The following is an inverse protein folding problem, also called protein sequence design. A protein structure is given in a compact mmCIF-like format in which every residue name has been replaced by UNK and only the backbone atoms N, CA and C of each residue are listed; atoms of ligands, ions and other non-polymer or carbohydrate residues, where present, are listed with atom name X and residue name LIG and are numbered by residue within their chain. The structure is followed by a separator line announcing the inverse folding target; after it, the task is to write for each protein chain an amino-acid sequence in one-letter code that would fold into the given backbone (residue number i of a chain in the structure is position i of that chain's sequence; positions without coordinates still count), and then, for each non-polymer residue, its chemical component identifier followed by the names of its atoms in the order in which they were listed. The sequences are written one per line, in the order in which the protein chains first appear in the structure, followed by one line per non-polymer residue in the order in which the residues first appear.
data_IF_032123634742
#
_entry.id   IF_032123634742
#
_cell.length_a   1.000
_cell.length_b   1.000
_cell.length_c   1.000
_cell.angle_alpha   90.00
_cell.angle_beta   90.00
_cell.angle_gamma   90.00
#
_symmetry.space_group_name_H-M   'P 1'
#
loop_
_entity.id
_entity.type
_entity.pdbx_description
1 polymer ?
#
# COMPACT_ATOMS: atom_id res chain seq x y z
N UNK A 1 14.57 8.51 -8.79
CA UNK A 1 13.72 7.16 -8.45
C UNK A 1 12.34 7.14 -9.22
N UNK A 2 12.53 5.88 -9.65
CA UNK A 2 11.08 5.55 -10.25
C UNK A 2 10.14 5.49 -9.11
N UNK A 3 8.77 6.67 -9.78
CA UNK A 3 7.39 6.49 -8.44
C UNK A 3 7.80 5.53 -7.65
N UNK A 4 7.50 4.72 -8.48
CA UNK A 4 6.97 2.76 -8.01
C UNK A 4 7.88 2.87 -6.64
N UNK A 5 9.29 3.14 -6.78
CA UNK A 5 10.45 3.07 -5.78
C UNK A 5 10.30 3.46 -4.61
N UNK A 6 9.58 4.82 -4.54
CA UNK A 6 9.53 5.52 -3.64
C UNK A 6 8.12 5.50 -2.51
N UNK A 7 7.07 4.55 -3.50
CA UNK A 7 6.04 4.26 -3.08
C UNK A 7 6.51 2.67 -1.74
N UNK A 8 7.05 1.75 -2.72
CA UNK A 8 7.93 0.90 -1.85
C UNK A 8 8.61 1.13 -0.56
N UNK A 9 9.47 2.23 -0.53
CA UNK A 9 10.16 3.01 0.37
C UNK A 9 9.13 3.90 1.46
N UNK A 10 8.37 4.31 1.12
CA UNK A 10 6.56 4.72 2.26
C UNK A 10 6.42 3.38 2.88
N UNK A 11 6.02 2.19 2.49
CA UNK A 11 5.91 1.17 3.00
C UNK A 11 6.52 0.69 4.05
N UNK A 12 7.78 0.60 3.46
CA UNK A 12 8.96 0.02 4.12
C UNK A 12 9.50 1.21 5.56
N UNK A 13 9.62 2.13 5.34
CA UNK A 13 9.70 2.64 6.73
C UNK A 13 8.98 2.87 7.52
N UNK A 14 7.82 3.04 6.95
CA UNK A 14 6.32 3.16 8.21
C UNK A 14 5.37 1.76 8.13
N UNK A 15 5.87 0.59 8.22
CA UNK A 15 5.10 -0.62 7.99
C UNK A 15 3.52 -0.24 8.19
N UNK A 16 3.50 0.17 9.76
CA UNK A 16 2.52 0.18 10.36
C UNK A 16 1.45 1.24 9.88
N UNK A 17 2.03 2.38 10.30
CA UNK A 17 1.14 3.46 9.73
C UNK A 17 0.86 3.11 8.09
N UNK A 18 1.15 2.19 6.99
CA UNK A 18 0.94 1.81 6.18
C UNK A 18 -0.18 0.65 5.80
N UNK A 19 0.12 0.14 7.42
CA UNK A 19 -0.97 -0.84 7.16
C UNK A 19 -2.64 -0.28 7.95
N UNK A 20 -2.06 0.37 9.26
CA UNK A 20 -3.37 1.38 9.24
C UNK A 20 -4.04 1.77 8.19
N UNK A 21 -3.45 2.71 7.15
CA UNK A 21 -3.98 3.81 6.35
C UNK A 21 -4.81 2.78 5.53
N UNK A 22 -3.69 2.08 4.89
CA UNK A 22 -4.29 0.86 3.37
C UNK A 22 -5.49 -0.21 3.72
N UNK A 23 -5.23 -0.50 4.59
CA UNK A 23 -6.24 -1.73 5.07
C UNK A 23 -6.36 -1.55 6.68
N UNK A 24 -7.00 -0.50 7.24
CA UNK A 24 -7.60 -0.38 8.24
C UNK A 24 -8.57 -1.39 9.24
N UNK A 25 -9.42 -1.90 8.19
CA UNK A 25 -10.10 -2.95 9.01
C UNK A 25 -9.13 -4.07 9.63
N UNK A 26 -8.32 -4.67 8.52
CA UNK A 26 -7.53 -5.49 9.02
C UNK A 26 -6.28 -5.28 10.13
N UNK A 27 -6.15 -3.75 9.92
CA UNK A 27 -5.18 -3.22 11.03
C UNK A 27 -5.03 -3.62 12.59
N UNK A 28 -6.61 -3.01 12.77
CA UNK A 28 -7.44 -2.88 14.02
C UNK A 28 -7.24 -4.15 14.56
N UNK A 29 -7.12 -5.62 14.28
CA UNK A 29 -6.70 -6.28 14.63
C UNK A 29 -5.04 -6.58 15.07
N UNK A 30 -4.02 -5.98 14.79
CA UNK A 30 -2.41 -6.03 14.84
C UNK A 30 -2.37 -5.14 16.44
N UNK A 31 -2.24 -6.02 17.63
CA UNK A 31 -2.03 -5.55 18.45
C UNK A 31 -0.79 -4.72 18.70
N UNK A 32 -0.17 -3.80 19.78
CA UNK A 32 0.76 -2.75 19.39
C UNK A 32 2.11 -3.40 19.45
N UNK A 33 2.24 -4.55 20.19
CA UNK A 33 3.50 -5.38 20.12
C UNK A 33 3.65 -6.13 19.40
N UNK A 34 2.68 -5.92 18.08
CA UNK A 34 3.43 -7.04 16.88
C UNK A 34 4.59 -6.64 16.02
N UNK A 35 5.37 -7.65 15.98
CA UNK A 35 6.60 -7.61 14.78
C UNK A 35 6.22 -7.43 13.52
N UNK A 36 6.08 -6.33 12.53
CA UNK A 36 5.90 -6.11 11.36
C UNK A 36 7.20 -6.17 10.54
N UNK A 37 7.46 -7.39 9.77
CA UNK A 37 9.26 -7.78 9.16
C UNK A 37 8.92 -7.20 7.30
N UNK A 38 9.67 -7.05 6.85
CA UNK A 38 9.07 -7.32 5.30
C UNK A 38 9.85 -8.37 5.06
N UNK A 39 9.31 -9.37 3.64
CA UNK A 39 9.50 -10.08 3.30
C UNK A 39 10.48 -10.20 2.39
N UNK A 40 11.53 -10.72 2.20
CA UNK A 40 12.68 -10.26 1.33
C UNK A 40 12.31 -10.68 -0.10
N UNK A 41 12.27 -10.12 -0.55
CA UNK A 41 12.01 -9.97 -2.17
C UNK A 41 13.48 -11.09 -2.83
N UNK A 42 14.15 -11.04 -2.70
CA UNK A 42 14.91 -11.91 -3.29
C UNK A 42 14.79 -13.36 -3.01
N UNK A 43 14.39 -13.64 -2.18
CA UNK A 43 13.68 -14.83 -1.68
C UNK A 43 12.56 -15.64 -2.67
N UNK A 44 12.01 -14.55 -2.88
CA UNK A 44 10.64 -14.73 -3.61
C UNK A 44 11.03 -14.97 -5.36
N UNK A 45 12.17 -14.21 -5.84
CA UNK A 45 12.19 -14.61 -6.95
C UNK A 45 13.03 -15.59 -7.29
N UNK A 46 14.37 -15.96 -6.80
CA UNK A 46 14.62 -17.64 -6.41
C UNK A 46 13.69 -18.19 -6.73
N UNK A 47 12.64 -18.32 -5.78
CA UNK A 47 11.80 -19.75 -5.37
C UNK A 47 10.69 -19.84 -6.40
N UNK A 48 10.03 -18.49 -6.62
CA UNK A 48 9.36 -18.69 -7.94
C UNK A 48 9.30 -18.01 -9.38
N UNK A 49 10.71 -18.06 -10.09
CA UNK A 49 10.95 -17.96 -10.92
C UNK A 49 10.69 -16.33 -11.70
N UNK A 50 11.06 -16.40 -13.12
CA UNK A 50 10.76 -14.93 -13.85
C UNK A 50 9.06 -14.77 -14.01
N UNK A 51 8.23 -15.70 -13.75
CA UNK A 51 6.40 -15.26 -13.42
C UNK A 51 6.45 -13.89 -12.33
N UNK A 52 7.24 -13.68 -11.55
CA UNK A 52 7.44 -12.34 -10.69
C UNK A 52 8.11 -11.20 -11.51
N UNK A 53 7.52 -10.60 -12.02
CA UNK A 53 7.28 -9.18 -12.66
C UNK A 53 7.06 -8.56 -11.10
N UNK A 54 7.65 -7.77 -10.64
CA UNK A 54 7.64 -6.78 -10.13
C UNK A 54 6.39 -6.48 -8.98
N UNK A 55 6.04 -7.61 -7.75
CA UNK A 55 5.07 -7.31 -6.91
C UNK A 55 6.00 -6.75 -5.75
N UNK A 56 4.99 -6.03 -4.95
CA UNK A 56 5.28 -5.17 -3.76
C UNK A 56 5.44 -6.00 -2.09
N UNK A 57 5.96 -4.96 -1.09
CA UNK A 57 6.51 -5.01 0.24
C UNK A 57 5.22 -5.91 0.72
N UNK A 58 5.59 -7.02 1.24
CA UNK A 58 4.76 -8.42 1.60
C UNK A 58 5.27 -8.00 3.00
N UNK A 59 4.27 -7.85 3.46
CA UNK A 59 4.89 -7.60 5.25
C UNK A 59 4.18 -9.06 6.25
N UNK A 60 5.29 -9.53 6.77
CA UNK A 60 4.56 -9.97 8.22
C UNK A 60 4.29 -9.36 9.13
N UNK A 61 3.10 -9.69 9.92
CA UNK A 61 2.85 -9.39 10.93
C UNK A 61 2.60 -10.52 12.26
N UNK A 62 3.60 -10.15 12.94
CA UNK A 62 3.27 -11.62 13.95
C UNK A 62 2.99 -11.34 15.65
N UNK A 63 2.40 -11.38 15.93
CA UNK A 63 1.78 -11.48 17.41
C UNK A 63 2.01 -12.29 18.53
N UNK A 64 2.62 -13.62 18.54
CA UNK A 64 2.95 -14.20 19.06
C UNK A 64 4.20 -15.07 18.21
N UNK A 65 5.14 -15.43 19.12
CA UNK A 65 5.70 -16.41 18.23
C UNK A 65 5.78 -18.01 18.55
N UNK A 66 4.95 -18.24 19.37
CA UNK A 66 4.39 -19.62 19.57
C UNK A 66 3.70 -20.26 18.78
N UNK A 67 2.66 -19.48 17.95
CA UNK A 67 1.38 -20.00 17.30
C UNK A 67 1.87 -19.51 16.28
N UNK A 68 1.00 -19.88 14.73
CA UNK A 68 0.54 -19.40 13.67
C UNK A 68 0.30 -18.39 13.39
N UNK A 69 -0.02 -17.34 14.59
CA UNK A 69 -0.74 -16.01 14.66
C UNK A 69 0.23 -15.07 13.94
N UNK A 70 -0.34 -15.23 12.43
CA UNK A 70 0.89 -14.09 11.87
C UNK A 70 -0.06 -14.37 10.57
N UNK A 71 -0.19 -12.53 10.23
CA UNK A 71 -1.01 -12.11 8.66
C UNK A 71 0.17 -11.86 7.95
N UNK A 72 0.36 -12.36 6.58
CA UNK A 72 0.84 -11.54 5.31
C UNK A 72 -0.14 -10.76 4.81
N UNK A 73 0.54 -9.40 5.08
CA UNK A 73 -0.16 -8.13 4.25
C UNK A 73 0.66 -8.45 2.79
N UNK A 74 0.12 -8.36 1.65
CA UNK A 74 0.51 -8.28 -0.08
C UNK A 74 0.35 -6.90 -0.27
N UNK A 75 1.33 -5.79 -0.34
CA UNK A 75 0.62 -4.52 -0.85
C UNK A 75 1.01 -4.52 -1.83
N UNK A 76 -0.07 -4.14 -3.39
CA UNK A 76 0.64 -3.86 -4.80
C UNK A 76 0.20 -2.36 -4.74
N UNK A 77 1.33 -1.79 -4.74
CA UNK A 77 1.02 0.02 -6.05
C UNK A 77 0.48 -0.09 -7.64
N UNK A 78 -1.03 -0.06 -7.62
CA UNK A 78 -0.89 0.09 -8.84
C UNK A 78 -1.13 1.57 -9.58
N UNK A 79 -0.34 2.38 -10.32
CA UNK A 79 -0.37 3.90 -10.84
C UNK A 79 -1.70 3.88 -11.79
N UNK A 80 -1.78 2.90 -12.63
CA UNK A 80 -2.84 2.94 -13.32
C UNK A 80 -3.67 1.33 -13.75
N UNK A 81 -4.89 1.34 -12.95
CA UNK A 81 -5.66 0.76 -13.25
C UNK A 81 -5.64 0.07 -14.28
N UNK A 82 -5.19 -0.07 -15.83
CA UNK A 82 -5.58 -1.16 -16.84
C UNK A 82 -3.90 -1.64 -16.75
N UNK A 83 -2.94 -1.81 -16.06
CA UNK A 83 -2.20 -2.70 -15.68
C UNK A 83 -2.40 -3.64 -14.88
N UNK A 84 -3.40 -3.46 -14.08
CA UNK A 84 -3.91 -4.35 -13.01
C UNK A 84 -4.13 -5.88 -13.44
N UNK A 85 -3.80 -6.54 -12.97
CA UNK A 85 -4.33 -8.51 -13.16
C UNK A 85 -4.83 -8.74 -11.47
N UNK A 86 -6.07 -9.04 -11.54
CA UNK A 86 -6.81 -9.83 -10.42
C UNK A 86 -5.88 -11.44 -9.98
N UNK A 87 -5.78 -11.50 -11.55
CA UNK A 87 -5.61 -13.07 -11.87
C UNK A 87 -3.55 -13.29 -11.02
N UNK A 88 -2.54 -12.13 -11.75
CA UNK A 88 -1.66 -12.08 -11.24
C UNK A 88 -1.57 -11.94 -9.79
N UNK A 89 -2.49 -11.02 -9.20
CA UNK A 89 -2.21 -11.12 -7.83
C UNK A 89 -2.85 -12.44 -6.82
N UNK A 90 -3.95 -12.78 -6.83
CA UNK A 90 -4.17 -14.26 -6.80
C UNK A 90 -3.19 -15.50 -6.99
N UNK A 91 -2.10 -15.41 -7.52
CA UNK A 91 -1.24 -16.39 -8.18
C UNK A 91 0.10 -15.78 -7.07
N UNK A 92 0.29 -14.74 -6.87
CA UNK A 92 1.51 -14.43 -6.21
C UNK A 92 0.95 -14.70 -4.77
N UNK A 93 -0.51 -14.42 -4.35
CA UNK A 93 -1.01 -14.72 -2.84
C UNK A 93 -0.85 -15.85 -2.47
N UNK A 94 -0.94 -16.96 -3.34
CA UNK A 94 -0.91 -18.72 -3.26
C UNK A 94 0.03 -18.74 -3.01
N UNK A 95 1.05 -18.15 -4.20
CA UNK A 95 2.65 -18.53 -4.24
C UNK A 95 3.23 -18.37 -2.88
N UNK A 96 3.15 -16.91 -2.11
CA UNK A 96 3.70 -17.04 -0.85
C UNK A 96 3.05 -17.30 -0.05
N UNK A 97 1.71 -17.74 0.28
CA UNK A 97 1.16 -18.31 0.98
C UNK A 97 1.85 -19.62 1.51
N UNK A 98 2.20 -20.28 0.39
CA UNK A 98 2.50 -21.67 0.15
C UNK A 98 4.26 -21.71 0.74
N UNK A 99 5.00 -20.81 0.34
CA UNK A 99 6.18 -20.58 0.52
C UNK A 99 6.92 -20.05 2.05
N UNK A 100 5.70 -19.56 2.65
CA UNK A 100 5.98 -19.35 4.07
C UNK A 100 5.03 -19.89 4.91
N UNK A 101 4.05 -21.16 4.30
CA UNK A 101 3.06 -21.71 5.32
C UNK A 101 2.61 -21.21 5.99
N UNK A 102 1.79 -20.19 5.48
CA UNK A 102 0.84 -19.10 6.25
C UNK A 102 -0.39 -19.10 5.38
N UNK A 103 -1.42 -19.64 6.29
CA UNK A 103 -2.95 -19.31 5.80
C UNK A 103 -3.72 -17.96 5.63
N UNK A 104 -3.65 -17.07 6.75
CA UNK A 104 -4.31 -15.42 6.70
C UNK A 104 -3.09 -14.90 5.49
N UNK A 105 -3.73 -14.52 4.49
CA UNK A 105 -3.32 -13.32 3.83
C UNK A 105 -4.23 -12.64 3.34
N UNK A 106 -3.90 -11.17 3.82
CA UNK A 106 -4.63 -9.71 3.54
C UNK A 106 -3.70 -9.25 1.82
N UNK A 107 -4.30 -9.71 0.79
CA UNK A 107 -4.31 -8.93 -0.05
C UNK A 107 -4.69 -7.52 -0.43
N UNK A 108 -3.66 -6.23 -0.48
CA UNK A 108 -4.02 -4.84 -0.41
C UNK A 108 -3.60 -4.41 -1.43
N UNK A 109 -4.43 -3.50 -2.40
CA UNK A 109 -3.92 -3.00 -3.80
C UNK A 109 -4.03 -1.11 -3.50
N UNK A 110 -2.76 -0.52 -3.46
CA UNK A 110 -3.04 0.77 -3.30
C UNK A 110 -3.13 1.60 -5.06
N UNK A 111 -4.01 1.94 -5.54
CA UNK A 111 -4.49 2.92 -6.90
C UNK A 111 -4.17 4.22 -6.82
N UNK A 112 -2.93 4.71 -7.41
CA UNK A 112 -2.97 6.22 -7.37
C UNK A 112 -3.61 6.96 -7.74
N UNK A 113 -4.59 6.50 -9.33
CA UNK A 113 -4.95 7.25 -10.01
C UNK A 113 -6.94 6.21 -9.91
N UNK A 114 -7.47 6.82 -10.16
CA UNK A 114 -9.35 6.36 -9.87
C UNK A 114 -9.38 5.53 -11.54
N UNK A 115 -9.64 4.47 -11.31
CA UNK A 115 -10.17 3.73 -12.43
C UNK A 115 -10.94 2.68 -12.49
N UNK A 116 -11.08 1.62 -13.64
CA UNK A 116 -12.17 0.64 -13.43
C UNK A 116 -11.36 -0.41 -13.42
N UNK A 117 -11.61 -1.33 -12.63
CA UNK A 117 -11.32 -2.77 -12.17
C UNK A 117 -11.95 -3.82 -11.74
N UNK A 118 -11.77 -4.72 -11.76
CA UNK A 118 -12.81 -6.00 -10.89
C UNK A 118 -12.12 -5.85 -9.65
N UNK A 119 -12.98 -5.82 -8.17
CA UNK A 119 -12.77 -6.09 -7.27
C UNK A 119 -13.04 -7.38 -6.06
N UNK A 120 -13.23 -8.21 -7.29
CA UNK A 120 -13.29 -9.83 -7.00
C UNK A 120 -13.40 -10.83 -8.08
N UNK A 121 -12.80 -12.17 -8.24
CA UNK A 121 -13.19 -13.14 -8.91
C UNK A 121 -13.35 -14.09 -8.45
N UNK A 122 -14.38 -14.48 -9.34
CA UNK A 122 -15.19 -15.79 -9.05
C UNK A 122 -14.69 -17.12 -10.10
N UNK A 123 -14.46 -18.08 -10.10
CA UNK A 123 -14.08 -18.99 -11.39
C UNK A 123 -14.83 -20.31 -10.60
N UNK A 124 -15.42 -20.63 -11.42
CA UNK A 124 -16.74 -22.13 -11.46
C UNK A 124 -17.46 -22.73 -13.01
N UNK A 125 -18.46 -23.16 -12.51
CA UNK A 125 -19.33 -23.86 -13.17
C UNK A 125 -20.96 -22.84 -13.56
N UNK A 126 -21.84 -23.40 -14.01
CA UNK A 126 -23.09 -22.83 -13.66
C UNK A 126 -23.91 -23.40 -12.08
N UNK A 127 -23.23 -24.36 -11.85
CA UNK A 127 -23.83 -25.12 -10.15
C UNK A 127 -22.74 -24.57 -9.12
N UNK A 128 -21.16 -24.36 -9.36
CA UNK A 128 -20.25 -23.99 -7.91
C UNK A 128 -19.72 -23.25 -8.48
N UNK A 129 -18.93 -22.35 -7.49
CA UNK A 129 -17.68 -21.73 -7.09
C UNK A 129 -16.47 -22.40 -6.71
N UNK A 130 -15.37 -22.40 -7.66
CA UNK A 130 -14.62 -23.38 -6.64
C UNK A 130 -13.08 -22.72 -6.39
N UNK A 131 -13.17 -20.87 -6.65
CA UNK A 131 -12.55 -20.00 -5.96
C UNK A 131 -13.21 -18.64 -6.51
N UNK A 132 -13.32 -18.13 -5.32
CA UNK A 132 -13.86 -17.06 -5.10
C UNK A 132 -12.73 -15.86 -4.06
N UNK A 133 -12.36 -14.78 -5.17
CA UNK A 133 -11.05 -14.09 -4.46
C UNK A 133 -11.71 -11.99 -4.25
N UNK A 134 -11.30 -12.02 -3.31
CA UNK A 134 -11.47 -10.72 -2.82
C UNK A 134 -9.83 -10.06 -2.21
N UNK A 135 -10.01 -8.54 -2.13
CA UNK A 135 -8.68 -8.36 -1.86
C UNK A 135 -9.36 -6.75 -1.33
N UNK A 136 -8.22 -5.65 -0.35
CA UNK A 136 -8.58 -4.69 -0.07
C UNK A 136 -7.91 -3.49 -1.11
N UNK A 137 -9.14 -3.12 -1.54
CA UNK A 137 -8.85 -1.87 -2.80
C UNK A 137 -8.87 -0.72 -1.91
N UNK A 138 -7.23 0.53 -2.33
CA UNK A 138 -7.47 1.47 -1.61
C UNK A 138 -7.30 2.56 -2.70
N UNK A 139 -8.10 3.21 -3.15
CA UNK A 139 -7.83 4.33 -4.17
C UNK A 139 -8.15 5.38 -3.36
N UNK A 140 -6.90 6.13 -3.55
CA UNK A 140 -6.25 7.36 -3.54
C UNK A 140 -6.78 8.29 -3.37
N UNK A 141 -7.20 8.48 -4.86
CA UNK A 141 -8.19 9.32 -5.86
C UNK A 141 -9.47 9.57 -5.39
N UNK A 142 -10.21 8.50 -4.63
CA UNK A 142 -12.03 8.66 -4.02
C UNK A 142 -11.50 8.98 -2.79
N UNK A 143 -10.87 9.09 -1.84
CA UNK A 143 -10.64 9.51 -0.62
C UNK A 143 -10.27 10.58 -0.59
N UNK A 144 -11.35 11.77 0.25
CA UNK A 144 -11.48 12.70 0.03
C UNK A 144 -9.98 13.54 1.15
N UNK A 145 -9.00 14.03 0.41
CA UNK A 145 -7.82 14.70 1.44
C UNK A 145 -8.11 15.46 2.87
N UNK A 146 -9.32 16.46 2.81
CA UNK A 146 -9.44 16.91 3.74
C UNK A 146 -9.88 16.09 5.05
N UNK A 147 -10.54 14.94 4.96
CA UNK A 147 -10.41 14.18 5.89
C UNK A 147 -9.01 13.43 6.71
N UNK A 148 -8.06 14.13 6.12
CA UNK A 148 -6.64 13.20 6.56
C UNK A 148 -5.50 14.46 6.81
N UNK A 149 -6.34 15.39 6.98
CA UNK A 149 -5.37 17.05 6.84
C UNK A 149 -5.11 17.37 8.15
N UNK A 150 -5.35 16.78 9.08
CA UNK A 150 -5.30 15.93 10.41
C UNK A 150 -4.94 15.37 11.22
N UNK A 151 -4.81 14.10 10.31
CA UNK A 151 -4.26 12.72 10.47
C UNK A 151 -3.26 12.56 11.33
N UNK A 152 -2.76 11.68 12.30
CA UNK A 152 -1.74 11.63 12.90
C UNK A 152 -0.97 10.62 11.71
N UNK A 153 -1.12 9.73 11.25
CA UNK A 153 -1.01 8.67 10.20
C UNK A 153 0.20 9.48 9.46
N UNK A 154 1.52 9.13 9.31
CA UNK A 154 2.57 9.41 8.43
C UNK A 154 2.45 9.27 6.67
N UNK A 155 1.43 7.97 6.70
CA UNK A 155 1.61 7.69 5.51
C UNK A 155 0.67 8.20 4.86
N UNK A 156 -0.75 8.24 5.73
CA UNK A 156 -1.87 9.42 5.12
C UNK A 156 -1.85 10.85 4.49
N UNK A 157 -0.61 11.37 5.73
CA UNK A 157 -0.05 12.90 5.60
C UNK A 157 0.57 12.98 4.43
N UNK A 158 1.77 12.12 3.99
CA UNK A 158 2.39 12.97 2.92
C UNK A 158 1.16 11.76 1.16
N UNK A 159 0.91 10.96 1.82
CA UNK A 159 -0.13 11.07 0.59
C UNK A 159 -1.78 11.78 0.39
N UNK A 160 -1.52 12.82 1.18
CA UNK A 160 -2.54 13.89 0.49
C UNK A 160 -2.55 14.45 -0.64
N UNK A 161 -1.16 14.42 -1.52
CA UNK A 161 -1.69 15.29 -2.99
C UNK A 161 -2.25 14.04 -3.99
N UNK A 162 -2.40 12.89 -3.49
CA UNK A 162 -2.74 11.69 -4.23
C UNK A 162 -4.20 11.39 -4.04
N UNK A 163 -4.75 12.30 -3.15
CA UNK A 163 -5.94 11.54 -2.21
C UNK A 163 -6.88 13.06 -3.53
N UNK A 164 -8.02 12.71 -3.54
CA UNK A 164 -9.05 14.18 -3.74
C UNK A 164 -9.43 14.79 -3.23
N UNK A 165 -9.26 15.96 -4.12
CA UNK A 165 -9.21 17.31 -3.77
C UNK A 165 -9.55 18.28 -4.95
N UNK A 166 -10.29 19.96 -4.66
CA UNK A 166 -10.29 20.64 -5.40
C UNK A 166 -9.18 20.69 -6.27
N UNK A 167 -9.12 21.11 -7.43
CA UNK A 167 -7.43 21.61 -7.94
C UNK A 167 -6.90 22.81 -7.48
N UNK A 168 -8.47 23.97 -7.28
CA UNK A 168 -7.73 24.93 -6.36
C UNK A 168 -7.45 24.81 -4.81
N UNK A 169 -7.74 23.78 -4.35
CA UNK A 169 -7.11 23.23 -3.00
C UNK A 169 -5.42 22.86 -2.83
N UNK A 170 -5.10 22.49 -4.57
CA UNK A 170 -4.03 21.69 -4.44
C UNK A 170 -2.69 22.19 -3.56
N UNK A 171 -2.34 23.83 -3.65
CA UNK A 171 -1.25 24.04 -2.69
C UNK A 171 -1.25 24.28 -1.65
N UNK A 172 -2.98 24.08 -1.29
CA UNK A 172 -2.79 24.20 0.28
C UNK A 172 -2.94 22.41 0.86
N UNK A 173 -3.09 21.69 -0.10
CA UNK A 173 -3.08 20.01 -0.06
C UNK A 173 -1.49 19.81 0.29
N UNK A 174 -0.35 20.63 -0.78
CA UNK A 174 0.76 20.07 -0.89
C UNK A 174 0.82 20.83 0.37
N UNK A 175 0.90 22.14 0.96
CA UNK A 175 1.82 22.59 1.92
C UNK A 175 1.13 21.94 3.68
N UNK A 176 -0.13 20.89 3.21
CA UNK A 176 -0.65 20.22 4.29
C UNK A 176 0.12 18.99 4.43
N UNK A 177 0.64 18.70 3.28
CA UNK A 177 1.28 17.52 3.32
C UNK A 177 3.03 17.85 3.89
N UNK A 178 3.09 19.09 3.94
CA UNK A 178 5.04 19.40 3.96
C UNK A 178 4.33 19.33 5.51
N UNK A 179 3.69 20.34 6.30
CA UNK A 179 3.52 20.64 7.55
C UNK A 179 3.28 18.65 8.25
N UNK A 180 2.47 17.92 7.97
CA UNK A 180 2.15 17.13 8.34
C UNK A 180 3.45 16.06 8.79
N UNK A 181 4.65 16.07 7.35
CA UNK A 181 6.00 15.51 7.40
C UNK A 181 6.57 15.61 8.41
N UNK A 182 6.99 17.63 8.40
CA UNK A 182 7.50 17.81 9.57
C UNK A 182 7.06 17.80 10.93
N UNK A 183 6.03 17.59 11.25
CA UNK A 183 5.27 17.75 12.94
C UNK A 183 5.43 15.77 12.77
N UNK A 184 5.66 14.89 11.93
CA UNK A 184 5.00 13.74 12.46
C UNK A 184 5.94 12.76 12.10
N UNK A 185 7.67 13.33 11.01
CA UNK A 185 8.29 12.42 11.18
C UNK A 185 9.64 13.29 11.68
N UNK A 186 10.50 12.52 12.90
CA UNK A 186 11.65 13.53 13.42
C UNK A 186 13.10 13.41 12.65
N UNK A 187 13.11 12.24 11.60
CA UNK A 187 14.96 11.87 10.90
C UNK A 187 14.83 13.15 9.78
N UNK A 188 15.85 13.82 10.02
CA UNK A 188 16.00 14.61 8.88
C UNK A 188 15.97 14.27 7.18
N UNK A 189 16.73 13.36 7.05
CA UNK A 189 16.94 12.35 6.35
C UNK A 189 15.77 11.62 5.45
N UNK A 190 15.14 11.84 6.50
CA UNK A 190 13.33 10.79 5.56
C UNK A 190 12.75 11.94 5.74
N UNK A 191 12.84 13.37 5.95
CA UNK A 191 11.60 14.45 5.91
C UNK A 191 12.44 14.98 4.29
N UNK A 192 13.79 14.96 4.44
CA UNK A 192 13.80 15.60 2.89
C UNK A 192 13.72 14.34 1.63
N UNK A 193 13.98 13.03 1.68
CA UNK A 193 13.44 11.60 1.06
C UNK A 193 11.65 12.05 0.47
N UNK A 194 11.31 12.56 1.96
CA UNK A 194 9.43 12.87 1.69
C UNK A 194 8.96 14.06 1.26
N UNK A 195 9.72 15.05 1.34
CA UNK A 195 9.51 16.02 0.67
C UNK A 195 9.28 16.24 -1.08
N UNK A 196 10.28 15.22 -1.38
CA UNK A 196 10.64 15.08 -3.13
C UNK A 196 9.43 14.26 -3.30
N UNK A 197 8.78 13.51 -2.66
CA UNK A 197 8.03 12.27 -2.39
C UNK A 197 6.53 13.06 -2.82
N UNK A 198 6.10 14.09 -1.69
CA UNK A 198 5.01 15.03 -2.12
C UNK A 198 5.17 16.06 -3.39
N UNK A 199 6.32 16.42 -3.15
CA UNK A 199 6.18 17.78 -4.73
C UNK A 199 6.53 17.07 -6.08
N UNK A 200 6.74 15.50 -6.17
CA UNK A 200 6.26 14.23 -7.24
C UNK A 200 5.28 14.05 -7.55
N UNK A 201 3.96 13.75 -6.70
CA UNK A 201 2.66 13.66 -6.73
C UNK A 201 1.64 14.83 -6.58
N UNK A 202 2.25 15.94 -5.98
CA UNK A 202 1.88 17.08 -6.25
C UNK A 202 1.21 17.74 -7.34
N UNK A 203 1.96 17.39 -8.49
CA UNK A 203 1.99 17.78 -9.91
C UNK A 203 2.00 19.47 -10.18
N UNK A 204 2.65 20.42 -8.98
CA UNK A 204 2.93 22.22 -9.26
C UNK A 204 3.42 21.75 -9.92
N UNK A 205 3.04 23.12 -10.86
CA UNK A 205 3.74 24.01 -12.06
C UNK A 205 4.83 24.51 -11.41
N UNK A 206 5.79 24.98 -12.28
CA UNK A 206 6.95 26.31 -11.72
C UNK A 206 6.39 26.89 -11.05
N UNK A 207 5.29 27.94 -10.98
CA UNK A 207 5.34 28.88 -10.65
C UNK A 207 4.54 28.69 -9.12
N UNK A 208 3.53 27.54 -8.99
CA UNK A 208 3.37 27.14 -7.88
C UNK A 208 4.58 26.22 -6.69
N UNK A 209 5.63 26.17 -7.56
CA UNK A 209 7.00 25.40 -6.32
C UNK A 209 7.63 26.38 -5.59
#
# INVERSE_FOLDING_TARGET
MSHDQNFKNLILDYPRAALEFFASEEAAAIPPAARITPVRQEQLKERLGDRFRELDTPLLVEFSREKKQAILFILEEETDTRYFSIHRLIHYCVDVADLLNITRVAPVVVFLRPGRHPLSLELGTEHNIYLAFRFIACDLGEIPAIEYVASRNIVARVNLPNMRHDPEQRVEIYLRAQEGLAELEPDPNKRLKYIDFIAQYANLNESEQ
#
